data_IF_949045689168
#
_entry.id   IF_949045689168
#
_cell.length_a   1.000
_cell.length_b   1.000
_cell.length_c   1.000
_cell.angle_alpha   90.00
_cell.angle_beta   90.00
_cell.angle_gamma   90.00
#
_symmetry.space_group_name_H-M   'P 1'
#
loop_
_entity.id
_entity.type
_entity.pdbx_description
1 polymer ?
#
# COMPACT_ATOMS: atom_id res chain seq x y z
N UNK A 1 5.27 -8.75 -31.28
CA UNK A 1 5.68 -7.78 -30.47
C UNK A 1 7.64 -7.13 -30.71
N UNK A 2 7.09 -6.00 -30.40
CA UNK A 2 8.90 -5.46 -30.86
C UNK A 2 10.05 -5.89 -29.64
N UNK A 3 10.92 -6.42 -29.97
CA UNK A 3 12.51 -6.29 -29.47
C UNK A 3 12.92 -5.02 -29.15
N UNK A 4 13.07 -4.39 -29.91
CA UNK A 4 13.37 -2.71 -29.68
C UNK A 4 12.82 -2.24 -28.72
N UNK A 5 14.02 -1.61 -27.51
CA UNK A 5 13.31 -0.61 -26.61
C UNK A 5 12.85 -0.04 -26.99
N UNK A 6 13.29 1.29 -27.69
CA UNK A 6 12.73 2.75 -27.97
C UNK A 6 11.61 2.47 -28.76
N UNK A 7 11.38 1.37 -29.42
CA UNK A 7 9.85 1.43 -29.91
C UNK A 7 8.83 0.82 -29.00
N UNK A 8 9.33 0.06 -28.21
CA UNK A 8 8.47 -0.13 -26.71
C UNK A 8 8.26 1.18 -25.82
N UNK A 9 8.90 2.13 -25.67
CA UNK A 9 8.53 2.92 -25.24
C UNK A 9 7.65 3.75 -25.63
N UNK A 10 8.00 4.10 -26.95
CA UNK A 10 7.08 5.18 -27.86
C UNK A 10 6.07 4.72 -27.81
N UNK A 11 5.44 3.47 -27.94
CA UNK A 11 4.40 2.41 -27.72
C UNK A 11 3.73 2.25 -26.52
N UNK A 12 3.96 2.52 -25.64
CA UNK A 12 3.69 2.68 -24.36
C UNK A 12 2.84 4.21 -24.14
N UNK A 13 3.92 5.15 -24.21
CA UNK A 13 3.47 6.52 -24.13
C UNK A 13 2.29 6.71 -25.57
N UNK A 14 2.07 6.24 -26.60
CA UNK A 14 0.67 6.31 -26.95
C UNK A 14 -0.43 5.74 -26.70
N UNK A 15 -0.12 4.66 -25.82
CA UNK A 15 -1.08 3.89 -25.13
C UNK A 15 -1.62 4.90 -23.44
N UNK A 16 -0.75 5.94 -23.41
CA UNK A 16 -1.12 6.76 -21.76
C UNK A 16 -0.34 5.45 -20.44
N UNK A 17 0.36 4.51 -20.91
CA UNK A 17 0.90 3.55 -20.14
C UNK A 17 2.31 3.76 -20.08
N UNK A 18 2.46 5.32 -18.82
CA UNK A 18 3.82 5.69 -18.75
C UNK A 18 4.87 4.95 -17.77
N UNK A 19 3.97 3.86 -17.16
CA UNK A 19 4.65 3.05 -16.31
C UNK A 19 4.41 1.76 -16.94
N UNK A 20 5.56 1.15 -17.62
CA UNK A 20 6.11 0.00 -17.74
C UNK A 20 5.84 -0.98 -17.06
N UNK A 21 5.46 -2.29 -18.01
CA UNK A 21 4.56 -3.63 -17.72
C UNK A 21 5.86 -4.83 -16.93
N UNK A 22 6.21 -4.20 -16.34
CA UNK A 22 7.39 -4.65 -14.99
C UNK A 22 6.55 -4.12 -13.18
N UNK A 23 6.95 -4.18 -12.50
CA UNK A 23 6.57 -3.69 -11.12
C UNK A 23 5.99 -2.54 -11.03
N UNK A 24 5.48 -2.01 -11.67
CA UNK A 24 4.93 -0.83 -12.08
C UNK A 24 3.56 -0.89 -12.31
N UNK A 25 3.11 -2.30 -12.73
CA UNK A 25 2.01 -2.80 -13.13
C UNK A 25 0.89 -2.60 -12.00
N UNK A 26 1.35 -2.72 -10.29
CA UNK A 26 1.13 -2.30 -9.20
C UNK A 26 1.49 -0.96 -8.41
N UNK A 27 1.34 -0.03 -10.04
CA UNK A 27 0.85 1.01 -9.23
C UNK A 27 -0.15 1.48 -8.38
N UNK A 28 -0.67 2.99 -8.97
CA UNK A 28 -2.06 3.19 -8.13
C UNK A 28 -3.21 2.33 -8.92
N UNK A 29 -3.28 1.94 -10.46
CA UNK A 29 -4.16 1.09 -10.97
C UNK A 29 -3.91 -0.42 -10.14
N UNK A 30 -3.37 -0.79 -10.07
CA UNK A 30 -3.44 -2.30 -9.71
C UNK A 30 -3.65 -2.00 -8.18
N UNK A 31 -3.39 -1.06 -7.25
CA UNK A 31 -3.91 -1.31 -5.65
C UNK A 31 -5.52 -0.40 -5.55
N UNK A 32 -6.18 0.06 -6.73
CA UNK A 32 -7.28 0.00 -7.34
C UNK A 32 -7.78 -1.11 -7.29
N UNK A 33 -7.62 -2.02 -8.41
CA UNK A 33 -8.21 -3.08 -8.52
C UNK A 33 -7.73 -3.86 -7.62
N UNK A 34 -6.89 -4.16 -6.82
CA UNK A 34 -6.77 -4.80 -5.53
C UNK A 34 -7.86 -4.28 -4.32
N UNK A 35 -7.99 -3.14 -4.25
CA UNK A 35 -9.14 -2.53 -3.30
C UNK A 35 -10.69 -2.68 -3.74
N UNK A 36 -10.62 -2.82 -4.89
CA UNK A 36 -11.77 -2.91 -5.62
C UNK A 36 -12.36 -4.57 -4.92
N UNK A 37 -11.79 -5.55 -6.19
CA UNK A 37 -11.71 -6.98 -5.46
C UNK A 37 -11.76 -7.21 -3.91
N UNK A 38 -10.73 -6.40 -2.71
CA UNK A 38 -11.41 -7.24 -1.74
C UNK A 38 -12.95 -6.42 -0.95
N UNK A 39 -13.36 -5.35 -1.59
CA UNK A 39 -14.61 -5.23 -1.48
C UNK A 39 -15.43 -5.31 -1.83
N UNK A 40 -15.64 -5.87 -3.27
CA UNK A 40 -16.49 -6.90 -4.15
C UNK A 40 -16.86 -8.38 -2.97
N UNK A 41 -16.04 -8.91 -2.98
CA UNK A 41 -15.21 -10.09 -1.72
C UNK A 41 -16.07 -9.99 -0.16
N UNK A 42 -16.45 -8.71 0.11
CA UNK A 42 -16.93 -7.93 1.16
C UNK A 42 -15.71 -8.50 2.34
N UNK A 43 -14.14 -8.47 1.66
CA UNK A 43 -13.42 -8.73 3.00
C UNK A 43 -12.91 -7.25 3.40
N UNK A 44 -13.19 -6.07 3.28
CA UNK A 44 -13.08 -5.01 3.75
C UNK A 44 -14.41 -4.39 4.20
N UNK A 45 -14.77 -2.75 4.56
CA UNK A 45 -15.70 -2.41 4.15
C UNK A 45 -16.04 -1.66 3.19
N UNK A 46 -16.80 -1.55 2.36
CA UNK A 46 -17.15 -0.53 0.89
C UNK A 46 -16.60 0.75 1.04
N UNK A 47 -15.91 1.27 -0.05
CA UNK A 47 -15.33 2.65 0.02
C UNK A 47 -13.99 3.01 0.96
N UNK A 48 -13.62 1.71 2.00
CA UNK A 48 -12.97 2.14 2.95
C UNK A 48 -11.61 2.29 2.51
N UNK A 49 -10.81 1.65 1.67
CA UNK A 49 -9.91 1.80 0.32
C UNK A 49 -9.76 3.13 0.11
N UNK A 50 -8.69 3.98 -0.01
CA UNK A 50 -8.92 5.57 -1.33
C UNK A 50 -7.30 5.30 -1.57
N UNK A 51 -7.38 5.18 -3.22
CA UNK A 51 -6.03 5.21 -3.75
C UNK A 51 -5.81 6.80 -4.07
N UNK A 52 -4.92 7.45 -3.53
CA UNK A 52 -4.55 8.69 -3.90
C UNK A 52 -3.53 8.86 -4.37
N UNK A 53 -3.61 9.56 -5.47
CA UNK A 53 -2.17 9.65 -6.42
C UNK A 53 -1.06 11.25 -6.35
N UNK A 54 -1.70 11.51 -5.46
CA UNK A 54 -0.30 12.78 -5.06
C UNK A 54 -0.98 13.24 -3.36
N UNK A 55 -0.20 14.01 -3.44
CA UNK A 55 -0.69 14.67 -1.57
C UNK A 55 -2.04 15.50 -2.17
N UNK A 56 -2.02 16.42 -3.14
CA UNK A 56 -3.15 17.46 -2.92
C UNK A 56 -4.66 16.69 -2.70
N UNK A 57 -4.88 15.15 -3.54
CA UNK A 57 -5.74 14.71 -3.68
C UNK A 57 -6.12 14.04 -2.07
N UNK A 58 -4.50 13.45 -1.46
CA UNK A 58 -4.88 13.02 -0.27
C UNK A 58 -5.24 14.13 0.84
N UNK A 59 -5.32 15.02 0.88
CA UNK A 59 -5.24 16.33 1.66
C UNK A 59 -7.13 16.71 1.55
N UNK A 60 -7.20 16.65 0.32
CA UNK A 60 -8.82 16.91 -0.26
C UNK A 60 -9.65 15.61 0.56
N UNK A 61 -9.03 14.48 0.10
CA UNK A 61 -9.74 13.09 0.86
C UNK A 61 -10.11 13.07 2.00
N UNK A 62 -8.66 13.18 2.92
CA UNK A 62 -8.73 13.36 4.18
C UNK A 62 -9.17 14.44 5.26
N UNK A 63 -9.52 15.64 4.40
CA UNK A 63 -10.14 16.46 4.91
C UNK A 63 -11.77 16.15 4.73
N UNK A 64 -11.85 15.61 3.76
CA UNK A 64 -13.62 15.45 3.67
C UNK A 64 -14.11 13.83 4.42
N UNK A 65 -13.40 13.45 4.81
CA UNK A 65 -13.15 12.11 5.83
C UNK A 65 -13.53 12.78 7.08
N UNK A 66 -12.66 13.74 7.64
CA UNK A 66 -13.22 14.32 8.82
C UNK A 66 -13.86 14.99 9.17
N UNK A 67 -15.14 15.62 8.28
CA UNK A 67 -16.00 16.05 8.36
C UNK A 67 -16.92 14.98 8.37
N UNK A 68 -16.73 14.18 7.81
CA UNK A 68 -18.38 13.18 7.89
C UNK A 68 -17.80 12.04 8.18
N UNK A 69 -17.02 11.76 8.85
CA UNK A 69 -16.82 10.15 9.46
C UNK A 69 -17.66 9.70 10.92
N UNK A 70 -18.37 8.36 10.75
CA UNK A 70 -18.77 8.57 11.85
C UNK A 70 -18.23 7.52 13.49
N UNK A 71 -18.33 7.73 14.07
CA UNK A 71 -17.58 6.70 15.47
C UNK A 71 -17.51 5.21 14.67
N UNK A 72 -16.44 4.69 15.47
CA UNK A 72 -15.80 3.73 14.39
C UNK A 72 -15.83 3.09 12.99
N UNK A 73 -15.85 4.43 12.55
CA UNK A 73 -15.28 4.24 10.80
C UNK A 73 -14.15 4.30 10.67
N UNK A 74 -13.45 3.53 9.54
CA UNK A 74 -12.39 3.14 9.41
C UNK A 74 -11.95 3.30 7.95
N UNK A 75 -10.62 3.76 7.75
CA UNK A 75 -10.33 4.54 6.16
C UNK A 75 -8.90 3.88 6.11
N UNK A 76 -8.59 3.38 4.86
CA UNK A 76 -7.43 3.19 4.79
C UNK A 76 -7.30 4.33 3.16
N UNK A 77 -5.69 5.31 3.21
CA UNK A 77 -5.19 6.05 2.52
C UNK A 77 -4.29 5.37 1.78
N UNK A 78 -3.95 5.14 0.70
CA UNK A 78 -2.75 4.82 0.00
C UNK A 78 -1.69 6.17 -0.72
N UNK A 79 -0.75 6.18 -0.46
CA UNK A 79 -0.55 7.69 -0.85
C UNK A 79 0.80 7.75 -1.62
N UNK A 80 0.41 8.08 -2.59
CA UNK A 80 1.61 8.16 -3.86
C UNK A 80 2.38 9.77 -3.41
N UNK A 81 3.56 9.41 -2.82
CA UNK A 81 4.49 10.60 -2.67
C UNK A 81 4.86 11.83 -3.86
N UNK A 82 3.92 12.12 -4.39
CA UNK A 82 4.11 12.74 -5.57
C UNK A 82 3.37 14.39 -5.52
N UNK A 83 4.46 15.45 -5.41
CA UNK A 83 3.98 16.84 -5.42
C UNK A 83 2.96 17.27 -7.31
N UNK A 84 3.28 16.63 -7.94
CA UNK A 84 2.41 16.64 -9.28
C UNK A 84 2.19 15.62 -9.71
N UNK A 85 1.33 15.30 -10.74
CA UNK A 85 0.87 13.70 -10.90
C UNK A 85 2.42 13.15 -11.91
N UNK A 86 2.73 14.24 -12.86
CA UNK A 86 3.79 14.21 -13.41
C UNK A 86 5.24 13.54 -13.04
N UNK A 87 5.10 13.96 -12.21
CA UNK A 87 6.35 13.52 -10.85
C UNK A 87 6.48 11.59 -11.14
N UNK A 88 8.10 11.18 -11.64
CA UNK A 88 8.33 10.35 -11.57
C UNK A 88 8.65 9.11 -9.85
N UNK A 89 8.23 10.23 -9.01
CA UNK A 89 8.40 9.48 -7.51
C UNK A 89 7.44 8.91 -7.14
N UNK A 90 8.12 7.40 -6.43
CA UNK A 90 8.07 5.78 -6.78
C UNK A 90 7.72 4.90 -5.45
N UNK A 91 7.92 6.24 -4.30
CA UNK A 91 7.10 6.09 -3.23
C UNK A 91 5.58 5.96 -2.77
N UNK A 92 5.22 5.01 -1.90
CA UNK A 92 3.44 4.92 -1.76
C UNK A 92 4.24 4.42 -0.05
N UNK A 93 3.22 5.07 0.69
CA UNK A 93 2.78 5.11 2.25
C UNK A 93 1.57 4.68 2.70
N UNK A 94 1.24 3.91 3.45
CA UNK A 94 -0.37 3.66 3.96
C UNK A 94 -0.60 4.52 5.19
N UNK A 95 -1.86 5.82 4.91
CA UNK A 95 -2.40 6.28 6.34
C UNK A 95 -3.84 5.58 6.50
N UNK A 96 -3.86 4.82 7.86
CA UNK A 96 -4.89 4.67 7.82
C UNK A 96 -5.51 5.31 9.15
N UNK A 97 -6.59 5.54 8.94
CA UNK A 97 -7.31 6.49 9.91
C UNK A 97 -8.80 5.58 10.42
N UNK A 98 -8.41 6.02 12.09
CA UNK A 98 -10.18 5.01 12.70
C UNK A 98 -10.49 6.63 13.74
N UNK A 99 -11.72 6.94 13.28
CA UNK A 99 -12.48 7.37 14.48
C UNK A 99 -13.25 6.64 15.77
N UNK A 100 -12.04 6.80 16.92
CA UNK A 100 -12.91 6.32 18.00
C UNK A 100 -12.51 7.06 19.15
N UNK A 101 -13.77 6.70 20.34
CA UNK A 101 -14.25 7.92 21.08
C UNK A 101 -14.02 9.43 20.93
N UNK A 102 -14.51 9.71 19.83
CA UNK A 102 -14.91 11.22 19.22
C UNK A 102 -13.46 11.45 18.78
N UNK A 103 -12.61 11.30 19.08
CA UNK A 103 -10.98 11.52 18.35
C UNK A 103 -10.86 10.50 16.72
N UNK A 104 -9.57 11.36 16.21
CA UNK A 104 -9.20 10.42 15.00
C UNK A 104 -7.54 10.24 15.84
N UNK A 105 -7.56 8.62 15.20
CA UNK A 105 -6.47 7.74 15.26
C UNK A 105 -5.62 7.83 13.90
N UNK A 106 -4.71 8.17 13.67
CA UNK A 106 -3.85 8.16 12.17
C UNK A 106 -3.06 7.09 12.65
N UNK A 107 -2.41 6.31 11.63
CA UNK A 107 -1.14 5.56 11.62
C UNK A 107 -0.96 5.33 10.18
N UNK A 108 0.69 5.88 10.06
CA UNK A 108 1.29 6.11 9.33
C UNK A 108 2.51 5.08 9.09
N UNK A 109 2.42 4.06 8.16
CA UNK A 109 3.58 2.86 8.35
C UNK A 109 4.18 3.15 6.92
N UNK A 110 5.35 3.88 7.33
CA UNK A 110 6.49 4.03 5.99
C UNK A 110 7.63 2.79 5.50
N UNK A 111 7.96 2.45 4.79
CA UNK A 111 8.52 1.10 4.34
C UNK A 111 9.48 1.24 3.68
N UNK A 112 10.13 2.21 3.13
CA UNK A 112 11.45 3.16 2.65
C UNK A 112 12.50 3.70 3.07
N UNK A 113 11.78 3.59 4.85
CA UNK A 113 13.44 4.19 6.01
C UNK A 113 14.30 4.96 5.43
N UNK A 114 13.83 5.48 4.68
CA UNK A 114 14.52 7.44 4.12
C UNK A 114 13.83 8.27 5.32
N UNK A 115 14.61 8.60 6.10
CA UNK A 115 13.87 9.96 7.05
C UNK A 115 13.70 11.15 5.85
N UNK A 116 13.82 11.43 5.17
CA UNK A 116 13.07 12.34 3.80
C UNK A 116 11.83 11.67 3.41
N UNK A 117 12.03 10.67 3.05
CA UNK A 117 10.54 9.96 2.82
C UNK A 117 9.41 10.26 3.52
N UNK A 118 9.70 9.91 5.00
CA UNK A 118 9.11 9.92 6.04
C UNK A 118 8.44 11.20 6.04
N UNK A 119 9.69 12.17 6.49
CA UNK A 119 9.26 13.41 6.78
C UNK A 119 8.17 14.17 5.96
N UNK A 120 8.41 14.06 4.71
CA UNK A 120 7.20 14.91 3.29
C UNK A 120 5.72 14.08 3.95
N UNK A 121 5.76 13.42 4.06
CA UNK A 121 4.18 12.34 4.44
C UNK A 121 3.88 12.82 6.13
N UNK A 122 4.88 12.62 6.88
CA UNK A 122 4.60 13.21 8.54
C UNK A 122 3.87 14.92 8.58
N UNK A 123 4.79 15.32 7.71
CA UNK A 123 4.45 16.75 7.81
C UNK A 123 3.23 17.20 7.02
N UNK A 124 3.15 16.90 5.59
CA UNK A 124 2.05 17.26 5.67
C UNK A 124 0.77 16.81 6.27
N UNK A 125 0.62 15.42 7.03
CA UNK A 125 0.09 14.93 8.15
C UNK A 125 -0.28 15.93 9.19
N UNK A 126 0.95 16.33 10.07
CA UNK A 126 0.94 17.23 10.41
C UNK A 126 0.48 19.13 10.36
N UNK A 127 0.45 19.11 8.62
CA UNK A 127 0.04 20.45 8.41
C UNK A 127 -1.84 20.20 8.39
N UNK A 128 -2.02 19.16 7.53
CA UNK A 128 -3.64 18.59 7.80
C UNK A 128 -4.36 18.84 8.95
N UNK A 129 -3.55 18.40 10.20
CA UNK A 129 -4.13 18.31 11.45
C UNK A 129 -3.97 19.57 12.02
N UNK A 130 -3.11 20.26 11.70
CA UNK A 130 -2.85 21.62 12.03
C UNK A 130 -4.18 22.86 11.44
N UNK A 131 -4.31 22.28 10.45
CA UNK A 131 -5.17 23.20 9.09
C UNK A 131 -6.92 22.83 9.93
N UNK A 132 -7.06 22.11 10.44
CA UNK A 132 -8.58 21.51 10.23
C UNK A 132 -8.70 20.19 11.61
N UNK A 133 -7.61 20.19 12.79
CA UNK A 133 -8.13 19.01 13.69
C UNK A 133 -9.29 18.89 13.99
N UNK A 134 -10.18 17.82 14.36
CA UNK A 134 -10.77 17.27 15.22
C UNK A 134 -10.55 17.03 16.48
N UNK A 135 -10.66 18.18 17.32
CA UNK A 135 -9.84 17.86 18.76
C UNK A 135 -9.81 16.52 19.11
N UNK A 136 -8.15 16.34 19.88
CA UNK A 136 -7.55 15.17 20.31
C UNK A 136 -7.43 14.15 19.26
N UNK A 137 -6.84 14.34 17.65
CA UNK A 137 -6.79 13.73 16.83
C UNK A 137 -4.98 13.12 17.70
N UNK A 138 -4.78 11.89 16.94
CA UNK A 138 -3.66 11.60 17.91
C UNK A 138 -2.72 10.64 16.13
N UNK A 139 -1.32 11.10 15.97
CA UNK A 139 -0.61 10.58 14.76
C UNK A 139 0.39 9.67 15.71
N UNK A 140 -0.01 8.50 15.20
CA UNK A 140 1.01 6.55 15.14
C UNK A 140 2.02 7.12 14.06
N UNK A 141 3.21 6.90 14.24
CA UNK A 141 3.79 7.00 12.99
C UNK A 141 5.16 6.24 13.61
N UNK A 142 5.40 4.98 12.58
CA UNK A 142 6.34 4.07 12.06
C UNK A 142 7.20 4.50 10.91
N UNK A 143 8.49 5.02 11.00
CA UNK A 143 8.88 4.58 10.11
C UNK A 143 10.30 4.35 10.22
N UNK A 144 10.80 3.35 10.95
CA UNK A 144 11.59 2.89 11.25
C UNK A 144 12.97 2.22 9.92
N UNK A 145 14.16 1.82 10.79
CA UNK A 145 15.19 1.52 9.13
C UNK A 145 14.15 1.14 8.25
N UNK A 146 14.96 1.21 6.62
CA UNK A 146 14.65 0.82 5.53
C UNK A 146 14.03 -0.71 5.87
N UNK A 147 12.77 -1.33 5.25
CA UNK A 147 12.30 -2.36 5.94
C UNK A 147 12.43 -3.33 4.28
N UNK A 148 12.65 -2.37 3.19
CA UNK A 148 12.74 -2.79 2.06
C UNK A 148 14.32 -1.96 1.43
N UNK A 149 14.93 -2.94 1.11
CA UNK A 149 15.71 -2.58 -0.08
C UNK A 149 16.20 -1.85 -1.30
N UNK A 150 14.94 -1.88 -2.30
CA UNK A 150 14.47 -1.05 -3.00
C UNK A 150 13.54 -0.39 -3.10
N UNK A 151 13.25 0.96 -3.51
CA UNK A 151 11.75 1.40 -3.30
C UNK A 151 10.64 0.76 -4.38
N UNK A 152 11.06 -0.05 -4.73
CA UNK A 152 9.94 -0.83 -5.74
C UNK A 152 8.94 -1.54 -4.97
N UNK A 153 8.92 -2.13 -3.75
CA UNK A 153 8.13 -2.84 -3.12
C UNK A 153 7.16 -2.28 -2.49
N UNK A 154 7.31 -0.63 -2.04
CA UNK A 154 6.59 -0.04 -0.95
C UNK A 154 5.28 0.18 -1.75
N UNK A 155 4.61 -0.17 -2.64
CA UNK A 155 3.19 -0.16 -3.05
C UNK A 155 2.57 -1.33 -2.49
N UNK A 156 3.24 -2.53 -2.48
CA UNK A 156 2.80 -4.02 -2.12
C UNK A 156 2.90 -3.88 -0.57
N UNK A 157 3.65 -3.31 0.00
CA UNK A 157 4.08 -3.47 1.53
C UNK A 157 2.38 -2.30 2.02
N UNK A 158 2.86 -1.38 1.50
CA UNK A 158 1.33 -0.44 2.14
C UNK A 158 0.33 -0.98 1.66
N UNK A 159 -0.62 -1.81 0.62
CA UNK A 159 -1.15 -1.93 0.10
C UNK A 159 -1.74 -3.07 1.60
N UNK A 160 -0.68 -4.25 1.77
CA UNK A 160 -1.07 -5.19 2.67
C UNK A 160 -0.83 -5.36 3.89
N UNK A 161 -0.01 -3.94 4.54
CA UNK A 161 -0.14 -3.24 6.08
C UNK A 161 -1.21 -2.64 6.31
N UNK A 162 -1.73 -1.87 5.34
CA UNK A 162 -2.96 -0.85 5.27
C UNK A 162 -4.18 -1.76 5.25
N UNK A 163 -4.43 -3.03 4.43
CA UNK A 163 -5.47 -4.11 4.65
C UNK A 163 -5.46 -4.67 6.01
N UNK A 164 -4.51 -5.04 6.54
CA UNK A 164 -4.11 -5.74 7.70
C UNK A 164 -4.12 -4.45 8.90
N UNK A 165 -4.37 -2.93 8.74
CA UNK A 165 -4.32 -2.23 9.96
C UNK A 165 -6.42 -2.32 9.95
N UNK A 166 -7.00 -2.47 8.54
CA UNK A 166 -8.22 -1.84 8.53
C UNK A 166 -8.91 -3.70 9.13
N UNK A 167 -8.11 -4.43 9.50
CA UNK A 167 -9.17 -6.01 9.44
C UNK A 167 -8.52 -6.23 11.23
N UNK A 168 -7.51 -5.35 11.20
CA UNK A 168 -6.96 -5.80 12.91
C UNK A 168 -6.29 -4.56 14.15
N UNK A 169 -7.46 -4.14 13.65
CA UNK A 169 -7.46 -2.69 13.78
C UNK A 169 -7.62 -2.40 15.15
N UNK A 170 -7.55 -2.88 16.36
CA UNK A 170 -8.18 -2.98 17.62
C UNK A 170 -6.87 -3.35 18.33
N UNK A 171 -6.32 -4.47 17.80
CA UNK A 171 -5.59 -5.52 18.07
C UNK A 171 -3.68 -4.52 17.84
N UNK A 172 -4.32 -3.92 16.64
CA UNK A 172 -2.94 -3.42 16.52
C UNK A 172 -2.45 -2.11 16.87
N UNK A 173 -3.55 -1.49 17.36
CA UNK A 173 -4.31 -0.24 18.37
C UNK A 173 -3.28 -0.16 19.97
N UNK A 174 -3.99 -1.48 20.14
CA UNK A 174 -3.46 -1.77 21.91
C UNK A 174 -2.43 -2.45 21.52
N UNK A 175 -1.41 -3.18 20.75
CA UNK A 175 0.35 -3.18 20.53
C UNK A 175 0.61 -1.78 20.72
N UNK A 176 0.36 -0.63 19.93
CA UNK A 176 0.95 0.47 19.53
C UNK A 176 0.75 1.50 20.71
N UNK A 177 -0.16 1.51 21.55
CA UNK A 177 -0.53 1.93 23.08
C UNK A 177 0.60 1.80 23.71
N UNK A 178 0.23 0.21 24.35
CA UNK A 178 1.02 -0.76 25.24
C UNK A 178 2.67 -0.02 24.65
N UNK A 179 3.17 -0.31 23.39
CA UNK A 179 4.53 -0.20 23.04
C UNK A 179 5.03 1.53 23.44
N UNK A 180 3.97 2.55 23.24
CA UNK A 180 4.70 3.88 23.54
C UNK A 180 4.39 4.01 24.96
N UNK A 181 3.55 3.42 26.15
CA UNK A 181 3.70 3.93 27.55
C UNK A 181 5.30 2.96 27.63
N UNK A 182 5.47 2.54 27.55
CA UNK A 182 6.78 1.08 27.86
C UNK A 182 7.93 1.97 27.35
N UNK A 183 8.18 2.30 25.88
CA UNK A 183 9.25 2.87 25.48
C UNK A 183 9.51 4.13 25.05
N UNK A 184 8.28 5.07 25.34
CA UNK A 184 8.55 6.47 24.86
C UNK A 184 7.71 6.78 23.20
N UNK A 185 7.69 8.07 23.23
CA UNK A 185 7.08 8.39 21.98
C UNK A 185 8.23 8.55 20.69
N UNK A 186 8.95 7.53 20.87
CA UNK A 186 9.98 8.15 19.49
C UNK A 186 9.41 7.91 18.16
N UNK A 187 9.56 8.77 17.49
CA UNK A 187 8.88 8.98 16.34
C UNK A 187 9.65 8.08 15.18
N UNK A 188 10.64 6.67 15.76
CA UNK A 188 11.09 5.97 14.44
C UNK A 188 11.69 4.51 15.33
N UNK A 189 10.56 4.02 16.33
CA UNK A 189 10.78 2.75 17.03
C UNK A 189 10.44 1.47 16.43
N UNK A 190 11.40 0.59 15.59
CA UNK A 190 10.57 -0.66 15.27
C UNK A 190 9.93 -1.04 16.21
N UNK A 191 10.09 -0.95 17.20
CA UNK A 191 9.16 -2.13 18.31
C UNK A 191 7.61 -1.05 18.09
N UNK A 192 7.35 -0.24 17.76
CA UNK A 192 5.88 -0.05 17.62
C UNK A 192 4.79 -0.42 16.80
N UNK A 193 5.96 -1.26 15.64
CA UNK A 193 4.73 -2.64 14.35
C UNK A 193 4.95 -3.65 15.37
N UNK A 194 3.71 -3.80 14.82
CA UNK A 194 2.72 -5.49 15.53
C UNK A 194 4.26 -6.44 14.58
N UNK A 195 4.62 -7.30 15.17
CA UNK A 195 5.74 -8.72 14.61
C UNK A 195 4.96 -9.07 13.00
N UNK A 196 4.20 -9.29 12.58
CA UNK A 196 3.32 -9.23 11.33
C UNK A 196 3.50 -8.31 10.12
N UNK A 197 4.21 -6.90 10.66
CA UNK A 197 4.81 -5.56 10.16
C UNK A 197 6.08 -5.98 9.51
N UNK A 198 6.79 -6.53 10.53
CA UNK A 198 8.43 -7.04 10.34
C UNK A 198 8.61 -8.10 9.55
N UNK A 199 7.65 -8.94 9.68
CA UNK A 199 8.02 -10.46 8.82
C UNK A 199 8.40 -10.08 7.40
N UNK A 200 7.98 -8.81 6.32
CA UNK A 200 7.81 -8.12 4.97
C UNK A 200 9.86 -7.90 4.95
N UNK A 201 9.78 -7.39 5.66
CA UNK A 201 11.40 -6.57 5.57
C UNK A 201 12.18 -7.46 5.04
N UNK A 202 12.53 -7.22 3.98
CA UNK A 202 13.52 -7.53 3.15
C UNK A 202 15.01 -7.60 3.82
N UNK A 203 15.40 -6.75 4.47
CA UNK A 203 16.57 -6.98 5.19
C UNK A 203 16.66 -7.85 6.27
N UNK A 204 17.66 -8.84 6.80
CA UNK A 204 17.97 -9.45 7.49
C UNK A 204 18.38 -8.23 8.99
N UNK A 205 18.73 -6.92 8.67
CA UNK A 205 19.33 -6.26 9.80
C UNK A 205 17.84 -5.59 10.30
N UNK A 206 17.46 -5.02 9.26
CA UNK A 206 15.98 -4.86 10.45
C UNK A 206 15.28 -6.09 10.90
N UNK A 207 15.25 -7.08 10.66
CA UNK A 207 14.55 -8.09 11.16
C UNK A 207 15.27 -8.85 12.53
N UNK A 208 17.01 -8.75 12.57
CA UNK A 208 17.58 -8.82 13.66
C UNK A 208 17.53 -7.81 14.85
N UNK A 209 17.54 -6.83 14.40
CA UNK A 209 16.98 -5.15 15.17
C UNK A 209 15.88 -5.34 15.84
N UNK A 210 14.42 -5.81 14.81
CA UNK A 210 13.42 -5.89 15.86
C UNK A 210 13.24 -7.19 17.02
N UNK A 211 14.08 -8.45 16.40
CA UNK A 211 14.51 -9.37 17.52
C UNK A 211 15.36 -8.56 18.74
N UNK A 212 16.07 -8.43 18.29
CA UNK A 212 16.88 -7.33 19.95
C UNK A 212 15.91 -6.28 20.36
N UNK A 213 15.12 -5.55 19.65
CA UNK A 213 14.65 -4.81 20.63
C UNK A 213 12.86 -5.11 21.29
N UNK A 214 12.54 -6.30 20.46
CA UNK A 214 11.54 -7.08 20.97
C UNK A 214 11.29 -8.31 21.97
N UNK A 215 12.44 -8.93 21.52
CA UNK A 215 12.24 -9.93 22.08
C UNK A 215 12.02 -11.20 20.95
N UNK A 216 11.11 -10.75 19.50
CA UNK A 216 10.24 -11.72 19.23
C UNK A 216 10.94 -11.81 17.91
N UNK A 217 11.14 -13.43 17.37
CA UNK A 217 11.63 -14.01 16.21
C UNK A 217 10.45 -13.20 15.08
N UNK A 218 10.41 -12.03 13.80
CA UNK A 218 9.42 -11.85 13.04
C UNK A 218 9.65 -12.61 11.94
N UNK A 219 10.53 -12.95 12.09
CA UNK A 219 10.60 -14.55 11.10
C UNK A 219 9.40 -15.87 10.98
N UNK A 220 10.15 -16.21 11.88
CA UNK A 220 9.58 -17.73 12.40
C UNK A 220 10.19 -18.51 11.79
N UNK A 221 9.72 -19.67 11.71
CA UNK A 221 9.96 -20.78 10.31
C UNK A 221 9.46 -21.07 9.36
N UNK A 222 7.95 -20.40 9.11
CA UNK A 222 7.98 -19.66 7.72
C UNK A 222 8.61 -19.35 6.51
N UNK A 223 9.02 -17.79 7.55
CA UNK A 223 10.09 -16.95 6.59
C UNK A 223 11.36 -17.54 6.19
N UNK A 224 12.00 -18.28 6.95
CA UNK A 224 13.04 -18.99 6.39
C UNK A 224 12.80 -19.66 5.64
N UNK A 225 12.02 -20.00 4.20
CA UNK A 225 11.64 -20.36 3.21
C UNK A 225 11.53 -19.43 2.29
N UNK A 226 11.89 -18.30 2.61
CA UNK A 226 11.51 -17.31 1.42
C UNK A 226 13.21 -16.48 1.40
N UNK A 227 13.92 -17.19 2.22
CA UNK A 227 15.30 -16.69 2.20
C UNK A 227 16.15 -16.77 0.78
N UNK A 228 16.45 -15.94 0.20
CA UNK A 228 17.26 -16.05 -1.05
C UNK A 228 18.93 -15.51 -0.75
N UNK A 229 19.56 -15.55 -1.61
CA UNK A 229 21.32 -15.20 -1.86
C UNK A 229 21.08 -13.95 -2.86
N UNK A 230 20.96 -12.78 -2.86
CA UNK A 230 21.67 -11.83 -4.11
C UNK A 230 22.55 -10.59 -3.89
N UNK A 231 22.75 -10.00 -4.78
CA UNK A 231 23.58 -8.98 -5.08
C UNK A 231 23.06 -7.77 -4.12
N UNK A 232 23.51 -6.76 -3.28
CA UNK A 232 22.79 -5.82 -2.71
C UNK A 232 23.03 -4.57 -3.67
N UNK A 233 22.10 -4.01 -4.12
CA UNK A 233 22.87 -2.77 -4.98
C UNK A 233 23.61 -1.83 -4.59
N UNK A 234 23.55 -1.74 -3.20
CA UNK A 234 24.20 -0.51 -2.26
C UNK A 234 26.03 -0.83 -2.18
N UNK A 235 25.85 -2.24 -1.96
CA UNK A 235 27.43 -2.56 -1.70
C UNK A 235 28.32 -4.07 -2.70
N UNK A 236 27.33 -4.24 -3.87
CA UNK A 236 27.60 -4.88 -4.50
C UNK A 236 28.44 -6.09 -4.19
N UNK A 237 28.01 -6.96 -2.85
CA UNK A 237 28.18 -7.95 -2.20
C UNK A 237 26.91 -9.03 -1.82
N UNK A 238 27.08 -10.44 -2.46
CA UNK A 238 26.16 -11.17 -1.72
C UNK A 238 25.48 -10.88 -0.42
N UNK A 239 24.39 -10.91 -0.69
CA UNK A 239 24.00 -11.00 0.76
C UNK A 239 22.40 -11.60 0.96
N UNK A 240 21.91 -12.69 2.07
CA UNK A 240 20.69 -13.00 2.50
C UNK A 240 19.55 -11.97 2.36
N UNK A 241 18.51 -11.93 1.48
CA UNK A 241 17.38 -11.39 1.87
C UNK A 241 16.35 -12.20 1.48
N UNK A 242 15.08 -11.69 2.40
CA UNK A 242 13.50 -11.97 2.71
C UNK A 242 13.16 -11.83 1.25
N UNK A 243 12.95 -12.45 0.34
CA UNK A 243 11.73 -12.75 -0.58
C UNK A 243 10.75 -12.78 -0.29
N UNK A 244 10.13 -12.52 0.60
CA UNK A 244 8.62 -12.76 1.12
C UNK A 244 7.78 -11.53 0.56
N UNK A 245 8.39 -10.53 0.15
CA UNK A 245 7.52 -9.55 -0.30
C UNK A 245 7.43 -9.67 -1.83
N UNK A 246 8.14 -10.10 -1.81
CA UNK A 246 8.34 -10.64 -3.71
C UNK A 246 7.87 -11.54 -3.90
N UNK A 247 7.66 -12.66 -3.42
CA UNK A 247 6.52 -14.10 -3.61
C UNK A 247 4.95 -12.95 -3.35
N UNK A 248 4.96 -11.97 -2.44
CA UNK A 248 3.39 -11.49 -2.11
C UNK A 248 3.41 -10.67 -3.60
N UNK A 249 4.37 -9.98 -4.14
CA UNK A 249 3.85 -9.80 -5.22
C UNK A 249 3.33 -10.05 -6.84
N UNK A 250 4.12 -11.15 -6.37
CA UNK A 250 3.93 -12.39 -7.86
C UNK A 250 2.50 -13.11 -7.87
N UNK A 251 1.82 -12.83 -6.15
CA UNK A 251 0.25 -13.34 -6.14
C UNK A 251 -0.39 -11.90 -6.18
N UNK A 252 -0.26 -10.66 -5.90
CA UNK A 252 -1.43 -9.73 -6.51
C UNK A 252 -0.74 -9.63 -7.89
N UNK A 253 -0.06 -9.90 -8.81
CA UNK A 253 0.24 -9.67 -9.95
C UNK A 253 -0.62 -10.63 -10.42
N UNK A 254 -0.80 -11.98 -10.44
CA UNK A 254 -1.78 -12.92 -10.66
C UNK A 254 -2.73 -12.64 -10.40
N UNK A 255 -3.33 -12.14 -8.92
CA UNK A 255 -4.68 -11.71 -9.07
C UNK A 255 -5.08 -10.16 -9.83
N UNK A 256 -4.69 -9.86 -9.89
CA UNK A 256 -4.97 -8.49 -10.97
C UNK A 256 -4.73 -8.88 -12.00
N UNK A 257 -4.18 -9.91 -12.59
CA UNK A 257 -4.39 -10.41 -14.40
C UNK A 257 -5.68 -11.09 -14.31
N UNK A 258 -6.01 -12.28 -13.13
CA UNK A 258 -7.30 -13.26 -13.29
C UNK A 258 -8.68 -11.83 -12.87
N UNK A 259 -8.00 -11.08 -12.79
CA UNK A 259 -9.21 -10.28 -12.35
C UNK A 259 -9.84 -9.36 -14.16
N UNK A 260 -8.43 -9.19 -14.56
CA UNK A 260 -8.45 -8.42 -15.57
C UNK A 260 -9.26 -9.40 -17.15
N UNK A 261 -8.86 -10.83 -16.93
CA UNK A 261 -8.97 -11.28 -17.68
C UNK A 261 -10.69 -12.19 -17.55
N UNK A 262 -11.20 -12.16 -15.85
CA UNK A 262 -12.49 -12.18 -15.70
C UNK A 262 -13.27 -11.01 -16.39
N UNK A 263 -12.77 -9.82 -16.13
CA UNK A 263 -13.70 -9.04 -16.56
C UNK A 263 -13.85 -8.28 -17.95
N UNK A 264 -12.62 -8.88 -18.81
CA UNK A 264 -12.32 -8.89 -20.31
C UNK A 264 -13.61 -9.85 -20.73
N UNK A 265 -13.69 -11.05 -20.25
CA UNK A 265 -14.91 -11.97 -20.65
C UNK A 265 -16.11 -11.47 -20.35
N UNK A 266 -16.78 -10.68 -18.76
CA UNK A 266 -17.98 -10.31 -18.92
C UNK A 266 -17.82 -9.39 -19.99
N UNK A 267 -17.19 -8.25 -20.21
CA UNK A 267 -17.28 -7.83 -21.25
C UNK A 267 -17.70 -7.82 -22.90
N UNK A 268 -16.92 -8.69 -23.02
CA UNK A 268 -17.12 -9.86 -24.29
C UNK A 268 -18.69 -10.71 -23.99
N UNK A 269 -18.73 -11.09 -23.10
CA UNK A 269 -20.21 -11.89 -23.47
C UNK A 269 -21.58 -10.86 -23.19
N UNK A 270 -21.26 -9.78 -22.17
CA UNK A 270 -22.23 -8.58 -22.60
C UNK A 270 -22.55 -7.96 -23.77
N UNK A 271 -21.46 -7.80 -24.46
CA UNK A 271 -21.21 -7.39 -25.89
C UNK A 271 -21.79 -8.42 -27.01
N UNK A 272 -21.97 -9.36 -26.62
CA UNK A 272 -22.12 -10.76 -27.68
C UNK A 272 -23.58 -10.66 -27.02
N UNK A 273 -24.15 -10.57 -26.11
CA UNK A 273 -26.03 -10.34 -25.48
C UNK A 273 -26.29 -9.37 -26.26
N UNK A 274 -25.48 -8.41 -25.92
CA UNK A 274 -25.97 -6.58 -27.13
C UNK A 274 -25.91 -7.27 -28.38
N UNK A 275 -25.34 -8.29 -29.09
CA UNK A 275 -25.03 -8.29 -30.38
C UNK A 275 -26.29 -8.90 -30.85
N UNK A 276 -26.61 -10.10 -29.93
CA UNK A 276 -27.52 -11.36 -30.15
C UNK A 276 -29.31 -10.54 -29.82
N UNK A 277 -29.07 -10.18 -29.01
CA UNK A 277 -30.56 -8.72 -29.17
C UNK A 277 -30.43 -7.94 -29.91
N UNK A 278 -29.72 -7.24 -31.15
CA UNK A 278 -29.99 -6.74 -32.43
C UNK A 278 -29.97 -7.53 -33.44
N UNK A 279 -30.24 -8.94 -33.14
CA UNK A 279 -30.16 -10.02 -34.23
C UNK A 279 -31.80 -10.69 -34.25
N UNK A 280 -32.69 -10.32 -33.10
CA UNK A 280 -33.85 -9.87 -33.02
C UNK A 280 -35.00 -9.52 -33.34
N UNK A 281 -34.05 -8.22 -33.87
CA UNK A 281 -35.02 -7.06 -34.77
C UNK A 281 -34.88 -6.92 -36.17
N UNK A 282 -35.00 -7.85 -37.62
CA UNK A 282 -34.82 -7.68 -38.50
C UNK A 282 -36.42 -7.25 -39.51
N UNK A 283 -36.20 -6.33 -39.27
CA UNK A 283 -37.69 -5.42 -39.89
C UNK A 283 -38.09 -6.06 -41.38
N UNK A 284 -38.56 -7.38 -41.41
CA UNK A 284 -39.01 -7.69 -42.40
C UNK A 284 -40.24 -8.49 -41.81
N UNK A 285 -41.32 -8.28 -41.70
CA UNK A 285 -43.14 -9.26 -41.63
C UNK A 285 -43.70 -9.54 -40.63
#
# INVERSE_FOLDING_TARGET
FSSDPQKVEKGLDKLGIHEGLGMHAIATKGQRVLAQDLQRRKKVPPKSIQVCDNFAVFQEKLSAHFKDAKEGEKKLFLVRHRNHPKSLTRHTSPVFVWKHEGKFQLYLVDSGGGQKATNVIHDTLRSIQASNPPKGSEIHYDGGPGRLTDGNNCVILSFKEGVRMLRETETIDGWVRDHREQKGEGLFAITHLPPQFANLAQTFTYLRKYQDETGIDPLGERAKKHVYTGTDPKSTQEKPFNGKVAHTYLKFERRIIADCIANATEIREANFKKASLFTFLTPEG
#
